data_IF_978419469647
#
_entry.id   IF_978419469647
#
_cell.length_a   1.000
_cell.length_b   1.000
_cell.length_c   1.000
_cell.angle_alpha   90.00
_cell.angle_beta   90.00
_cell.angle_gamma   90.00
#
_symmetry.space_group_name_H-M   'P 1'
#
loop_
_entity.id
_entity.type
_entity.pdbx_description
1 polymer ?
#
# COMPACT_ATOMS: atom_id res chain seq x y z
N UNK A 1 45.80 6.85 0.90
CA UNK A 1 44.65 5.63 0.05
C UNK A 1 44.77 5.01 0.89
N UNK A 2 43.96 4.23 1.59
CA UNK A 2 43.64 3.09 2.39
C UNK A 2 42.96 1.98 1.70
N UNK A 3 43.66 1.35 1.38
CA UNK A 3 43.36 0.13 0.40
C UNK A 3 42.02 -1.06 1.55
N UNK A 4 40.95 -0.79 1.20
CA UNK A 4 40.12 -1.59 1.46
C UNK A 4 40.43 -3.13 1.64
N UNK A 5 40.89 -4.16 1.89
CA UNK A 5 40.92 -5.09 1.87
C UNK A 5 39.62 -6.07 2.00
N UNK A 6 38.72 -6.19 1.00
CA UNK A 6 38.03 -7.16 0.61
C UNK A 6 38.52 -8.83 0.88
N UNK A 7 38.62 -8.76 2.28
CA UNK A 7 39.12 -10.36 2.77
C UNK A 7 38.16 -11.40 3.16
N UNK A 8 37.25 -12.56 1.87
CA UNK A 8 36.54 -12.93 2.55
C UNK A 8 37.56 -14.02 4.00
N UNK A 9 37.43 -14.39 4.45
CA UNK A 9 38.28 -15.62 5.56
C UNK A 9 36.77 -16.39 4.70
N UNK A 10 37.85 -17.68 4.18
CA UNK A 10 36.95 -19.22 3.90
C UNK A 10 37.89 -19.83 4.29
N UNK A 11 37.40 -20.77 5.75
CA UNK A 11 37.98 -21.98 6.13
C UNK A 11 38.60 -23.44 5.28
N UNK A 12 39.39 -23.86 5.82
CA UNK A 12 39.79 -25.09 5.13
C UNK A 12 38.39 -25.94 5.09
N UNK A 13 38.08 -26.18 3.40
CA UNK A 13 36.64 -27.19 4.21
C UNK A 13 37.20 -28.44 2.32
N UNK A 14 36.42 -29.49 2.69
CA UNK A 14 36.69 -30.30 1.65
C UNK A 14 35.34 -31.77 1.78
N UNK A 15 35.51 -32.28 1.02
CA UNK A 15 34.68 -33.77 1.59
C UNK A 15 35.16 -34.53 2.37
N UNK A 16 34.61 -35.53 3.40
CA UNK A 16 34.86 -36.55 4.28
C UNK A 16 36.14 -37.17 3.35
N UNK A 17 35.82 -37.78 2.33
CA UNK A 17 36.62 -38.64 1.75
C UNK A 17 38.09 -38.05 1.62
N UNK A 18 37.90 -36.85 1.15
CA UNK A 18 39.42 -36.24 0.61
C UNK A 18 40.27 -35.38 1.87
N UNK A 19 39.87 -35.33 3.13
CA UNK A 19 40.30 -35.01 3.83
C UNK A 19 41.13 -36.36 4.55
N UNK A 20 40.27 -37.10 4.32
CA UNK A 20 40.73 -38.87 5.10
C UNK A 20 41.71 -39.19 4.15
N UNK A 21 41.73 -39.19 2.48
CA UNK A 21 42.79 -39.28 1.80
C UNK A 21 44.15 -38.44 1.72
N UNK A 22 44.26 -37.57 2.10
CA UNK A 22 45.07 -36.47 2.52
C UNK A 22 45.77 -36.20 3.60
N UNK A 23 44.98 -36.65 4.40
CA UNK A 23 45.55 -36.98 6.22
C UNK A 23 46.39 -35.54 6.30
N UNK A 24 46.03 -34.33 6.03
CA UNK A 24 46.88 -32.85 6.83
C UNK A 24 47.24 -33.43 8.08
N UNK A 25 48.06 -32.52 8.62
CA UNK A 25 48.14 -32.16 10.10
C UNK A 25 47.99 -30.50 9.71
N UNK A 26 46.82 -29.87 10.52
CA UNK A 26 46.34 -28.62 11.01
C UNK A 26 47.35 -28.13 11.48
N UNK A 27 47.32 -27.08 11.79
CA UNK A 27 48.07 -25.69 12.77
C UNK A 27 46.96 -25.89 13.73
N UNK A 28 47.84 -26.01 14.97
CA UNK A 28 46.80 -25.76 16.07
C UNK A 28 46.30 -24.68 15.83
N UNK A 29 45.08 -24.68 16.38
CA UNK A 29 43.92 -23.64 16.18
C UNK A 29 43.03 -23.61 14.82
N UNK A 30 43.60 -24.15 13.75
CA UNK A 30 43.27 -24.37 12.75
C UNK A 30 41.71 -24.98 12.42
N UNK A 31 41.14 -24.37 11.56
CA UNK A 31 39.83 -25.41 11.81
C UNK A 31 39.59 -26.19 10.27
N UNK A 32 39.40 -27.16 10.03
CA UNK A 32 39.03 -28.14 9.00
C UNK A 32 37.34 -28.65 8.76
N UNK A 33 36.46 -28.36 7.76
CA UNK A 33 34.97 -28.63 7.35
C UNK A 33 34.88 -29.67 6.48
N UNK A 34 34.43 -31.02 7.19
CA UNK A 34 33.99 -31.41 5.78
C UNK A 34 32.36 -30.94 4.96
N UNK A 35 32.30 -30.88 3.54
CA UNK A 35 31.41 -30.09 2.92
C UNK A 35 30.30 -31.19 3.11
N UNK A 36 30.10 -32.39 3.09
CA UNK A 36 29.38 -33.63 2.75
C UNK A 36 28.85 -34.01 3.70
N UNK A 37 29.52 -34.00 5.48
CA UNK A 37 29.05 -34.40 6.33
C UNK A 37 29.14 -33.38 7.93
N UNK A 38 28.89 -32.01 7.33
CA UNK A 38 29.19 -30.61 8.19
C UNK A 38 29.72 -31.02 9.20
N UNK A 39 30.98 -31.73 9.50
CA UNK A 39 31.33 -31.74 10.65
C UNK A 39 32.95 -31.62 10.66
N UNK A 40 33.00 -31.27 11.68
CA UNK A 40 34.87 -29.88 12.10
C UNK A 40 35.42 -30.82 12.67
N UNK A 41 36.87 -30.30 12.55
CA UNK A 41 37.96 -30.25 13.63
C UNK A 41 38.64 -29.41 13.65
N UNK A 42 39.25 -29.69 14.83
CA UNK A 42 40.49 -28.22 14.93
C UNK A 42 41.66 -29.23 15.15
N UNK A 43 42.82 -28.75 14.49
CA UNK A 43 43.99 -28.54 14.56
C UNK A 43 44.47 -28.82 15.72
N UNK A 44 45.43 -29.70 16.37
CA UNK A 44 46.59 -29.72 17.53
C UNK A 44 48.48 -29.03 16.87
N UNK A 45 48.40 -28.83 15.76
CA UNK A 45 49.33 -28.38 15.09
C UNK A 45 50.20 -29.93 14.99
N UNK A 46 49.89 -31.15 15.92
CA UNK A 46 50.69 -32.33 15.51
C UNK A 46 50.38 -33.65 15.02
N UNK A 47 49.21 -33.63 14.98
CA UNK A 47 48.07 -34.84 14.58
C UNK A 47 47.31 -34.69 13.13
N UNK A 48 47.45 -35.86 12.74
CA UNK A 48 46.96 -35.98 11.41
C UNK A 48 45.46 -35.73 11.49
N UNK A 49 44.75 -35.18 10.45
CA UNK A 49 43.11 -35.30 10.26
C UNK A 49 42.69 -35.99 10.93
N UNK A 50 43.06 -37.15 10.23
CA UNK A 50 42.48 -38.95 10.94
C UNK A 50 42.36 -38.80 12.53
N UNK A 51 43.71 -38.25 13.08
CA UNK A 51 43.66 -38.58 14.79
C UNK A 51 42.85 -37.75 15.03
N UNK A 52 42.36 -36.38 14.56
CA UNK A 52 41.91 -35.12 15.51
C UNK A 52 40.30 -36.09 15.71
N UNK A 53 39.65 -35.44 16.88
CA UNK A 53 38.78 -35.60 17.11
C UNK A 53 37.34 -34.46 16.46
N UNK A 54 36.61 -35.15 16.26
CA UNK A 54 35.61 -34.18 15.69
C UNK A 54 35.03 -32.62 16.96
N UNK A 55 34.32 -31.95 16.22
CA UNK A 55 34.37 -31.14 17.19
C UNK A 55 32.81 -30.88 17.78
N UNK A 56 32.59 -31.14 18.90
CA UNK A 56 31.21 -31.96 19.27
C UNK A 56 30.74 -33.68 18.97
N UNK A 57 30.82 -33.76 20.40
CA UNK A 57 30.39 -35.04 20.57
C UNK A 57 28.92 -35.60 19.49
N UNK A 58 29.63 -36.23 18.48
CA UNK A 58 28.26 -36.82 17.83
C UNK A 58 27.75 -38.09 18.53
N UNK A 59 26.58 -38.76 18.11
CA UNK A 59 25.93 -39.41 18.47
C UNK A 59 26.48 -41.20 18.72
N UNK A 60 27.91 -41.23 17.98
CA UNK A 60 28.33 -42.43 17.71
C UNK A 60 29.75 -41.77 18.79
N UNK A 61 29.72 -41.12 19.32
CA UNK A 61 30.34 -40.57 20.52
C UNK A 61 30.05 -40.86 21.63
N UNK A 62 28.75 -40.87 21.66
CA UNK A 62 27.94 -41.43 22.67
C UNK A 62 27.36 -42.43 22.90
N UNK A 63 27.54 -43.43 21.46
CA UNK A 63 27.17 -44.98 21.58
C UNK A 63 28.05 -45.41 22.10
N UNK A 64 29.96 -44.91 21.73
CA UNK A 64 31.03 -45.20 22.10
C UNK A 64 30.74 -45.57 24.00
N UNK A 65 30.66 -44.26 24.68
CA UNK A 65 30.54 -43.89 25.86
C UNK A 65 29.60 -45.20 26.69
N UNK A 66 28.49 -45.32 25.70
CA UNK A 66 26.71 -45.93 26.06
C UNK A 66 27.28 -47.59 25.93
N UNK A 67 28.16 -47.80 24.91
CA UNK A 67 29.11 -48.95 24.78
C UNK A 67 30.29 -50.26 25.83
N UNK A 68 30.63 -48.75 26.34
CA UNK A 68 31.39 -49.01 27.74
C UNK A 68 30.64 -49.11 28.95
N UNK A 69 29.38 -48.73 28.76
CA UNK A 69 28.29 -48.60 29.83
C UNK A 69 26.83 -49.16 29.83
N UNK A 70 27.26 -50.31 29.33
CA UNK A 70 26.40 -51.15 28.71
C UNK A 70 24.46 -51.33 29.50
N UNK A 71 24.79 -51.13 30.82
CA UNK A 71 23.93 -51.73 31.94
C UNK A 71 22.53 -50.12 31.94
N UNK A 72 22.98 -49.16 31.35
CA UNK A 72 22.15 -48.18 31.45
C UNK A 72 21.50 -47.22 29.91
N UNK A 73 21.63 -47.92 28.98
CA UNK A 73 20.60 -47.55 27.67
C UNK A 73 20.31 -48.44 26.90
N UNK A 74 19.27 -47.97 26.62
CA UNK A 74 18.36 -48.52 25.75
C UNK A 74 18.90 -48.06 24.27
N UNK A 75 18.83 -49.12 23.24
CA UNK A 75 18.66 -48.89 21.69
C UNK A 75 17.75 -49.25 21.55
N UNK A 76 17.00 -48.29 20.34
CA UNK A 76 15.61 -48.57 19.50
C UNK A 76 15.80 -48.11 18.26
N UNK A 77 15.38 -49.40 17.69
CA UNK A 77 15.10 -49.30 16.03
C UNK A 77 13.82 -48.85 15.73
N UNK A 78 13.79 -47.59 14.90
CA UNK A 78 12.43 -46.95 14.45
C UNK A 78 12.26 -47.33 13.33
N UNK A 79 11.29 -48.05 13.23
CA UNK A 79 10.06 -48.24 11.77
C UNK A 79 10.32 -47.03 10.98
N UNK A 80 10.28 -47.46 9.80
CA UNK A 80 9.75 -46.65 8.41
C UNK A 80 8.95 -46.00 8.74
N UNK A 81 8.69 -44.48 8.47
CA UNK A 81 7.52 -43.71 9.14
C UNK A 81 6.79 -43.60 10.42
N UNK A 82 7.82 -44.19 11.02
CA UNK A 82 7.77 -43.73 13.30
C UNK A 82 8.29 -42.88 13.40
N UNK A 83 7.49 -41.61 14.15
CA UNK A 83 8.24 -40.86 15.07
C UNK A 83 9.03 -40.76 15.92
N UNK A 84 9.92 -40.18 16.61
CA UNK A 84 11.08 -40.42 17.51
C UNK A 84 10.14 -40.73 18.78
N UNK A 85 8.69 -39.62 19.09
CA UNK A 85 7.65 -39.32 20.08
C UNK A 85 7.46 -41.12 20.58
N UNK A 86 6.55 -41.81 19.13
CA UNK A 86 6.15 -43.34 18.95
C UNK A 86 7.24 -44.32 19.67
N UNK A 87 8.84 -44.14 18.83
CA UNK A 87 9.45 -45.06 19.13
C UNK A 87 10.03 -45.08 20.64
N UNK A 88 10.36 -43.81 21.22
CA UNK A 88 10.40 -43.81 22.93
C UNK A 88 9.13 -44.16 23.60
N UNK A 89 8.15 -44.61 23.16
CA UNK A 89 6.96 -44.36 24.11
C UNK A 89 6.97 -46.32 23.94
N UNK A 90 7.89 -47.13 23.04
CA UNK A 90 8.34 -48.75 23.79
C UNK A 90 8.82 -49.00 24.91
N UNK A 91 9.79 -47.97 25.09
CA UNK A 91 9.96 -47.95 26.61
C UNK A 91 9.62 -47.95 27.59
N UNK A 92 9.22 -49.03 28.48
CA UNK A 92 8.47 -49.48 29.30
C UNK A 92 9.16 -49.10 31.25
N UNK A 93 8.18 -47.74 31.96
CA UNK A 93 8.75 -47.50 32.70
C UNK A 93 10.24 -46.41 32.88
N UNK A 94 10.12 -45.89 32.46
CA UNK A 94 11.40 -45.19 32.05
C UNK A 94 11.96 -44.28 33.35
N UNK A 95 12.81 -44.52 33.75
CA UNK A 95 13.50 -43.61 35.07
C UNK A 95 14.17 -42.26 34.76
N UNK A 96 13.42 -41.10 35.46
CA UNK A 96 15.38 -40.33 34.92
C UNK A 96 16.50 -40.55 35.29
N UNK A 97 17.10 -40.06 34.28
CA UNK A 97 18.42 -40.35 33.99
C UNK A 97 18.96 -41.40 33.11
N UNK A 98 17.51 -42.20 32.89
CA UNK A 98 17.88 -43.09 31.45
C UNK A 98 18.25 -42.57 30.30
N UNK A 99 18.81 -43.29 29.07
CA UNK A 99 19.59 -42.95 28.05
C UNK A 99 18.78 -43.82 27.07
N UNK A 100 18.24 -43.51 25.79
CA UNK A 100 17.68 -44.02 24.65
C UNK A 100 18.45 -43.59 23.56
N UNK A 101 19.24 -44.73 22.64
CA UNK A 101 19.48 -44.04 21.31
C UNK A 101 18.32 -44.68 20.20
N UNK A 102 17.78 -43.71 19.42
CA UNK A 102 17.21 -44.05 18.89
C UNK A 102 17.86 -44.55 16.96
N UNK A 103 18.03 -45.40 16.75
CA UNK A 103 18.47 -45.58 15.48
C UNK A 103 17.35 -45.95 14.26
N UNK A 104 17.76 -45.16 13.05
CA UNK A 104 16.79 -44.59 12.00
C UNK A 104 17.72 -45.11 10.80
N UNK A 105 17.43 -46.00 9.90
CA UNK A 105 18.07 -46.50 8.68
C UNK A 105 17.86 -45.16 7.36
N UNK A 106 18.91 -44.60 7.03
CA UNK A 106 18.74 -43.60 6.21
C UNK A 106 18.92 -44.02 4.59
N UNK A 107 19.90 -44.50 4.58
CA UNK A 107 19.78 -45.37 3.15
C UNK A 107 21.29 -46.43 3.05
N UNK A 108 20.97 -47.65 2.21
CA UNK A 108 21.48 -48.88 2.59
C UNK A 108 21.70 -49.05 4.03
N UNK A 109 22.88 -49.55 4.21
CA UNK A 109 23.23 -49.88 5.53
C UNK A 109 23.62 -48.76 6.28
N UNK A 110 23.61 -47.32 5.92
CA UNK A 110 23.72 -46.19 6.73
C UNK A 110 22.64 -45.75 7.59
N UNK A 111 22.67 -45.66 8.90
CA UNK A 111 22.21 -45.22 10.19
C UNK A 111 22.57 -44.14 10.42
N UNK A 112 21.00 -43.26 10.77
CA UNK A 112 21.74 -42.44 11.74
C UNK A 112 20.90 -42.88 13.30
N UNK A 113 22.09 -42.19 14.09
CA UNK A 113 21.33 -42.60 15.72
C UNK A 113 20.89 -40.89 16.32
N UNK A 114 20.24 -40.87 16.96
CA UNK A 114 19.71 -39.58 18.30
C UNK A 114 19.55 -40.07 19.44
N UNK A 115 20.49 -39.42 20.50
CA UNK A 115 19.96 -39.88 22.15
C UNK A 115 19.30 -39.33 23.04
N UNK A 116 18.53 -39.51 23.59
CA UNK A 116 17.59 -39.26 24.68
C UNK A 116 17.75 -39.13 25.97
N UNK A 117 17.42 -38.53 26.68
CA UNK A 117 17.92 -38.63 28.36
C UNK A 117 16.05 -38.46 29.09
N UNK A 118 16.18 -39.63 29.56
CA UNK A 118 14.71 -39.43 30.71
C UNK A 118 15.22 -38.07 31.63
N UNK A 119 13.65 -37.64 31.60
CA UNK A 119 13.81 -36.54 32.93
C UNK A 119 12.22 -36.07 32.92
N UNK A 120 11.38 -36.79 33.97
CA UNK A 120 9.79 -36.89 33.44
C UNK A 120 9.33 -36.58 31.97
N UNK A 121 10.14 -37.04 30.65
CA UNK A 121 10.07 -36.93 29.49
C UNK A 121 11.20 -37.16 28.95
N UNK A 122 11.00 -37.87 27.58
CA UNK A 122 12.47 -37.92 26.76
C UNK A 122 12.60 -36.72 26.21
N UNK A 123 13.93 -36.24 26.04
CA UNK A 123 14.62 -34.85 26.09
C UNK A 123 16.10 -35.90 25.36
N UNK A 124 15.72 -34.87 23.71
CA UNK A 124 16.85 -35.15 22.98
C UNK A 124 18.15 -34.66 23.89
N UNK A 125 19.34 -35.38 23.75
CA UNK A 125 20.74 -34.77 24.30
C UNK A 125 21.59 -34.78 22.86
N UNK A 126 21.41 -34.76 22.07
CA UNK A 126 21.83 -34.02 20.65
C UNK A 126 20.81 -33.08 19.82
N UNK A 127 20.90 -31.71 20.73
CA UNK A 127 19.89 -31.02 20.35
C UNK A 127 20.71 -30.67 18.78
N UNK A 128 19.37 -30.32 17.68
CA UNK A 128 19.74 -30.13 16.62
C UNK A 128 20.51 -28.54 16.75
N UNK A 129 21.91 -28.93 16.53
CA UNK A 129 22.17 -27.26 16.53
C UNK A 129 22.53 -26.85 15.29
N UNK A 130 21.54 -26.32 14.99
CA UNK A 130 21.38 -25.33 14.43
C UNK A 130 22.02 -24.24 14.81
N UNK A 131 23.30 -23.61 14.06
CA UNK A 131 23.34 -21.93 14.30
C UNK A 131 22.38 -21.26 15.10
N UNK A 132 21.01 -21.48 14.33
CA UNK A 132 20.12 -20.36 14.92
C UNK A 132 19.34 -20.53 16.41
N UNK A 133 19.86 -21.63 16.57
CA UNK A 133 19.30 -22.26 17.94
C UNK A 133 20.11 -22.65 19.30
N UNK A 134 21.40 -21.92 18.61
CA UNK A 134 23.04 -22.04 19.62
C UNK A 134 22.81 -20.50 20.21
N UNK A 135 22.84 -20.99 21.67
CA UNK A 135 22.52 -19.18 22.81
C UNK A 135 23.72 -19.16 23.40
N UNK A 136 24.29 -18.34 23.52
CA UNK A 136 25.37 -18.26 24.74
C UNK A 136 24.72 -18.59 26.10
N UNK A 137 25.30 -18.88 27.36
CA UNK A 137 24.49 -18.91 28.50
C UNK A 137 24.54 -17.84 28.80
N UNK A 138 25.83 -17.20 28.80
CA UNK A 138 26.30 -16.05 29.58
C UNK A 138 26.96 -14.56 28.03
N UNK A 139 26.82 -13.60 29.15
CA UNK A 139 27.16 -12.81 27.73
C UNK A 139 28.37 -12.56 27.40
N UNK A 140 28.59 -12.84 25.90
CA UNK A 140 30.26 -12.64 25.17
C UNK A 140 30.73 -11.10 25.63
N UNK A 141 31.80 -11.62 25.62
CA UNK A 141 32.59 -9.64 25.98
C UNK A 141 33.72 -9.81 25.09
N UNK A 142 33.57 -9.46 23.74
CA UNK A 142 34.74 -9.18 22.95
C UNK A 142 35.56 -7.79 22.93
N UNK A 143 36.43 -7.50 22.62
CA UNK A 143 38.07 -6.93 22.60
C UNK A 143 37.52 -5.69 21.58
N UNK A 144 36.87 -6.37 20.33
CA UNK A 144 36.57 -4.99 19.19
C UNK A 144 35.27 -4.85 19.06
N UNK A 145 34.51 -4.02 18.36
CA UNK A 145 33.69 -3.88 17.25
C UNK A 145 33.30 -5.22 16.58
N UNK A 146 32.17 -5.96 16.91
CA UNK A 146 31.46 -6.73 16.14
C UNK A 146 29.68 -6.61 15.25
N UNK A 147 29.96 -6.30 14.20
CA UNK A 147 28.90 -6.08 13.53
C UNK A 147 27.90 -4.58 14.66
N UNK A 148 26.54 -4.91 15.13
CA UNK A 148 25.98 -4.09 15.43
C UNK A 148 26.93 -3.70 17.06
N UNK A 149 27.67 -4.46 17.54
CA UNK A 149 27.96 -4.21 18.75
C UNK A 149 29.37 -3.85 18.81
N UNK A 150 29.18 -2.25 20.02
CA UNK A 150 29.73 -1.44 19.68
C UNK A 150 30.76 -1.47 21.24
N UNK A 151 32.07 -0.58 21.33
CA UNK A 151 32.40 -0.49 22.80
C UNK A 151 31.64 0.27 23.10
N UNK A 152 31.36 0.20 24.62
CA UNK A 152 31.13 0.46 25.97
C UNK A 152 31.72 1.18 26.14
N UNK A 153 31.52 2.51 27.04
CA UNK A 153 32.42 3.40 27.73
C UNK A 153 33.50 2.64 28.96
N UNK A 154 33.51 1.86 28.99
CA UNK A 154 34.89 0.43 29.57
C UNK A 154 35.53 -0.04 28.10
N UNK A 155 35.42 0.84 27.09
CA UNK A 155 36.06 -0.43 25.64
C UNK A 155 35.17 -1.83 25.87
N UNK A 156 34.81 -1.66 26.14
CA UNK A 156 34.12 -3.83 26.47
C UNK A 156 32.58 -3.82 25.04
N UNK A 157 33.04 -4.80 24.24
CA UNK A 157 31.87 -5.20 23.45
C UNK A 157 30.62 -5.89 24.32
N UNK A 158 29.98 -5.60 24.43
CA UNK A 158 28.91 -7.07 25.22
C UNK A 158 28.25 -7.78 24.22
N UNK A 159 28.06 -8.66 24.06
CA UNK A 159 26.56 -9.47 23.35
C UNK A 159 25.88 -10.22 24.50
N UNK A 160 24.61 -9.69 24.55
CA UNK A 160 23.92 -10.38 25.55
C UNK A 160 23.24 -11.71 24.82
N UNK A 161 23.69 -12.67 26.01
CA UNK A 161 23.35 -14.54 25.90
C UNK A 161 21.84 -14.16 25.38
N UNK A 162 20.85 -13.30 26.12
CA UNK A 162 19.53 -13.66 25.78
C UNK A 162 19.58 -13.20 24.19
N UNK A 163 18.62 -14.18 23.60
CA UNK A 163 18.09 -13.18 21.97
C UNK A 163 18.92 -13.12 20.75
N UNK A 164 20.43 -13.80 21.21
CA UNK A 164 21.09 -14.03 19.77
C UNK A 164 22.12 -14.63 19.85
N UNK A 165 21.39 -15.45 18.80
CA UNK A 165 21.64 -17.08 18.40
C UNK A 165 23.40 -16.90 17.75
N UNK A 166 24.31 -18.06 17.32
CA UNK A 166 25.24 -18.17 16.86
C UNK A 166 25.30 -17.69 15.33
N UNK A 167 24.23 -18.27 14.68
CA UNK A 167 23.62 -17.75 13.04
C UNK A 167 23.57 -16.41 13.36
N UNK A 168 22.84 -15.30 13.79
CA UNK A 168 22.51 -13.88 14.55
C UNK A 168 23.85 -13.33 14.29
N UNK A 169 24.54 -13.51 15.57
CA UNK A 169 26.30 -13.14 15.23
C UNK A 169 26.82 -13.16 14.38
N UNK A 170 26.88 -14.48 13.17
CA UNK A 170 27.59 -14.42 12.63
C UNK A 170 27.08 -13.41 10.85
N UNK A 171 25.81 -13.68 11.54
CA UNK A 171 25.26 -12.23 9.91
C UNK A 171 25.25 -10.85 10.50
N UNK A 172 25.44 -10.87 11.54
CA UNK A 172 25.36 -9.40 11.88
C UNK A 172 26.97 -9.13 11.79
N UNK A 173 28.03 -9.89 11.94
CA UNK A 173 29.34 -9.67 11.45
C UNK A 173 29.64 -9.48 10.19
N UNK A 174 28.98 -10.22 8.95
CA UNK A 174 29.10 -10.54 7.18
C UNK A 174 28.68 -9.67 6.64
N UNK A 175 27.12 -9.95 6.63
CA UNK A 175 26.27 -9.17 6.35
C UNK A 175 26.58 -7.82 6.42
N UNK A 176 26.30 -6.91 5.32
CA UNK A 176 26.42 -5.65 4.62
C UNK A 176 25.09 -4.73 5.79
N UNK A 177 25.54 -3.55 6.26
CA UNK A 177 25.12 -2.45 6.70
C UNK A 177 24.56 -1.63 5.61
N UNK A 178 22.73 -2.08 5.53
CA UNK A 178 22.09 -1.13 4.68
C UNK A 178 21.36 -0.20 5.05
N UNK A 179 21.74 1.20 4.54
CA UNK A 179 20.72 1.93 5.52
C UNK A 179 19.11 1.88 4.34
N UNK A 180 18.37 2.08 5.13
CA UNK A 180 16.62 2.38 4.81
C UNK A 180 16.74 3.30 3.52
N UNK A 181 15.36 2.71 2.87
CA UNK A 181 14.87 3.74 1.71
C UNK A 181 13.50 3.96 2.42
N UNK A 182 13.41 5.57 2.09
CA UNK A 182 12.30 6.08 2.43
C UNK A 182 11.58 6.73 1.47
N UNK A 183 10.23 5.82 1.98
CA UNK A 183 8.86 6.57 1.09
C UNK A 183 8.48 7.69 1.48
N UNK A 184 8.08 8.95 1.34
CA UNK A 184 7.88 10.56 1.40
C UNK A 184 6.42 10.34 1.66
N UNK A 185 5.72 11.08 3.05
CA UNK A 185 4.27 11.24 2.78
C UNK A 185 3.60 11.68 1.56
N UNK A 186 2.24 11.46 1.13
CA UNK A 186 1.72 11.71 0.22
C UNK A 186 -0.09 12.41 0.26
N UNK A 187 0.08 12.83 0.30
CA UNK A 187 -1.47 13.83 0.66
C UNK A 187 -2.51 13.28 -0.77
N UNK A 188 -3.77 13.29 -0.02
CA UNK A 188 -5.09 12.82 -1.66
C UNK A 188 -6.19 13.48 -0.79
N UNK A 189 -6.90 13.74 -2.00
CA UNK A 189 -8.38 14.25 -1.43
C UNK A 189 -9.37 13.81 -2.46
N UNK A 190 -10.41 13.77 -1.88
CA UNK A 190 -11.48 13.98 -3.51
C UNK A 190 -12.51 14.15 -2.62
N UNK A 191 -13.62 14.72 -3.72
CA UNK A 191 -14.75 15.24 -3.69
C UNK A 191 -15.81 13.87 -3.56
N UNK A 192 -16.55 14.19 -2.13
CA UNK A 192 -17.27 13.27 -1.99
C UNK A 192 -19.08 13.48 -2.13
N UNK A 193 -19.15 14.75 -2.68
CA UNK A 193 -21.13 14.75 -2.82
C UNK A 193 -20.61 15.91 -4.69
N UNK A 194 -22.08 15.40 -5.02
CA UNK A 194 -22.11 16.53 -6.44
C UNK A 194 -21.21 15.59 -7.63
N UNK A 195 -22.37 14.53 -8.00
CA UNK A 195 -22.10 14.84 -9.76
C UNK A 195 -23.61 15.16 -10.42
N UNK A 196 -23.49 15.72 -11.53
CA UNK A 196 -24.85 15.64 -12.01
C UNK A 196 -24.48 17.14 -13.51
N UNK A 197 -25.16 17.11 -14.37
CA UNK A 197 -25.35 18.74 -15.27
C UNK A 197 -26.90 19.85 -14.50
N UNK A 198 -26.62 20.62 -13.84
CA UNK A 198 -27.05 21.72 -12.87
C UNK A 198 -26.95 23.26 -13.96
N UNK A 199 -28.19 23.84 -14.25
CA UNK A 199 -28.14 25.23 -14.42
C UNK A 199 -27.12 25.76 -13.57
N UNK A 200 -26.39 26.98 -14.41
CA UNK A 200 -25.16 27.63 -14.16
C UNK A 200 -26.20 28.49 -13.36
N UNK A 201 -25.16 29.18 -11.78
CA UNK A 201 -25.84 29.52 -11.03
C UNK A 201 -26.99 28.57 -10.22
N UNK A 202 -27.12 27.31 -9.92
CA UNK A 202 -27.12 26.70 -9.00
C UNK A 202 -26.71 26.63 -7.73
N UNK A 203 -27.06 26.76 -6.87
CA UNK A 203 -26.15 26.57 -5.69
C UNK A 203 -26.01 24.88 -5.20
N UNK A 204 -25.03 24.02 -5.29
CA UNK A 204 -24.97 22.79 -5.07
C UNK A 204 -23.22 22.60 -3.93
N UNK A 205 -24.06 22.60 -2.78
CA UNK A 205 -22.41 22.32 -2.10
C UNK A 205 -21.26 21.09 -2.07
N UNK A 206 -20.34 21.57 -2.31
CA UNK A 206 -19.01 20.37 -2.14
C UNK A 206 -18.67 19.36 -1.10
N UNK A 207 -19.12 18.79 -0.92
CA UNK A 207 -18.08 18.03 0.39
C UNK A 207 -16.68 16.98 -0.15
N UNK A 208 -16.03 17.26 1.07
CA UNK A 208 -14.41 16.54 1.00
C UNK A 208 -14.62 16.00 1.98
N UNK A 209 -13.24 15.07 1.42
CA UNK A 209 -12.32 14.19 2.10
C UNK A 209 -10.87 13.53 2.06
N UNK A 210 -10.07 14.08 2.74
CA UNK A 210 -8.99 13.88 2.71
C UNK A 210 -8.19 13.03 3.35
N UNK A 211 -6.80 12.40 2.78
CA UNK A 211 -6.20 11.59 4.04
C UNK A 211 -4.70 11.72 3.50
N UNK A 212 -4.04 11.92 4.84
CA UNK A 212 -2.25 11.39 4.53
C UNK A 212 -2.27 10.19 4.39
N UNK A 213 -0.78 9.71 3.89
CA UNK A 213 -0.57 8.58 3.31
C UNK A 213 0.98 8.76 4.28
N UNK A 214 1.60 8.00 5.34
CA UNK A 214 2.12 8.42 6.14
C UNK A 214 4.11 7.92 5.53
N UNK A 215 3.96 7.12 4.19
CA UNK A 215 4.88 6.59 3.78
C UNK A 215 5.54 5.67 4.41
N UNK A 216 6.99 5.33 4.08
CA UNK A 216 7.31 4.28 4.63
C UNK A 216 8.74 3.97 4.50
N UNK A 217 9.13 2.84 5.71
CA UNK A 217 10.40 2.94 5.73
C UNK A 217 10.65 1.35 5.24
N UNK A 218 11.91 0.92 4.35
CA UNK A 218 12.58 -0.68 4.33
C UNK A 218 12.92 -1.15 5.62
N UNK A 219 13.29 -0.81 6.60
CA UNK A 219 13.84 -0.76 7.62
C UNK A 219 13.56 -0.45 9.11
N UNK A 220 13.26 -0.87 10.12
CA UNK A 220 12.54 -0.34 11.22
C UNK A 220 10.93 -0.42 11.01
N UNK A 221 10.58 0.49 11.76
CA UNK A 221 9.16 0.55 12.82
C UNK A 221 8.00 0.54 11.29
N UNK A 222 7.09 -0.38 11.45
CA UNK A 222 5.79 -0.82 10.29
C UNK A 222 5.23 0.76 10.50
N UNK A 223 5.09 1.29 11.57
CA UNK A 223 4.46 2.87 11.61
C UNK A 223 5.34 3.82 11.44
N UNK A 224 5.44 4.75 10.31
CA UNK A 224 6.30 5.59 10.62
C UNK A 224 6.50 6.73 11.56
N UNK A 225 5.56 6.87 12.42
CA UNK A 225 5.19 8.00 13.09
C UNK A 225 4.90 9.11 13.31
N UNK A 226 4.38 9.12 11.82
CA UNK A 226 4.02 10.59 11.10
C UNK A 226 2.37 10.83 11.22
N UNK A 227 2.45 11.62 11.89
CA UNK A 227 1.03 12.32 12.02
C UNK A 227 0.41 13.45 11.27
N UNK A 228 -0.69 13.55 10.70
CA UNK A 228 -1.30 15.02 10.43
C UNK A 228 -1.66 15.94 11.55
N UNK A 229 -1.09 17.13 11.29
CA UNK A 229 -1.19 18.10 12.77
C UNK A 229 -1.98 19.36 11.85
N UNK A 230 -2.35 19.46 10.57
CA UNK A 230 -3.43 20.55 10.00
C UNK A 230 -3.46 19.85 8.81
N UNK A 231 -5.01 20.19 8.55
CA UNK A 231 -6.04 20.28 7.11
C UNK A 231 -5.82 21.45 6.84
N UNK A 232 -5.40 22.09 5.67
CA UNK A 232 -6.13 23.16 5.23
C UNK A 232 -6.55 22.91 3.80
N UNK A 233 -7.99 22.83 3.24
CA UNK A 233 -8.81 22.88 2.34
C UNK A 233 -9.35 24.34 1.72
N UNK A 234 -8.68 24.56 0.62
CA UNK A 234 -9.34 25.57 -0.41
C UNK A 234 -10.18 25.22 -1.76
N UNK A 235 -11.42 26.62 -2.07
CA UNK A 235 -12.15 26.21 -3.20
C UNK A 235 -13.14 27.15 -3.03
N UNK A 236 -12.42 28.04 -4.16
CA UNK A 236 -13.14 29.66 -5.05
C UNK A 236 -12.74 29.94 -4.17
N UNK A 237 -11.70 30.28 -3.37
CA UNK A 237 -11.12 31.19 -2.48
C UNK A 237 -11.44 31.22 -1.59
N UNK A 238 -12.31 30.27 -0.54
CA UNK A 238 -12.67 29.73 0.82
C UNK A 238 -11.91 28.95 0.98
N UNK A 239 -11.60 29.23 2.70
CA UNK A 239 -10.58 28.17 3.42
C UNK A 239 -11.44 27.27 4.28
N UNK A 240 -10.81 25.81 4.71
CA UNK A 240 -11.71 25.46 5.77
C UNK A 240 -10.83 24.37 6.14
N UNK A 241 -10.78 24.54 7.78
CA UNK A 241 -9.93 23.16 8.12
C UNK A 241 -10.05 22.17 8.49
N UNK A 242 -9.68 20.91 8.50
CA UNK A 242 -9.77 19.79 8.51
C UNK A 242 -10.05 18.42 7.30
N UNK A 243 -9.91 17.35 8.29
CA UNK A 243 -9.74 16.02 7.39
C UNK A 243 -11.11 16.11 5.60
N UNK A 244 -12.52 16.59 6.64
CA UNK A 244 -13.32 16.61 6.21
C UNK A 244 -14.04 18.12 6.20
N UNK A 245 -15.33 18.73 5.11
CA UNK A 245 -16.03 19.71 5.23
C UNK A 245 -16.77 20.02 4.33
N UNK A 246 -17.41 21.06 4.35
CA UNK A 246 -18.48 21.19 3.36
C UNK A 246 -17.98 22.72 2.25
N UNK A 247 -18.03 22.89 1.63
CA UNK A 247 -17.95 24.57 0.56
C UNK A 247 -19.63 24.63 0.00
N UNK A 248 -20.29 26.11 0.26
CA UNK A 248 -21.23 25.99 -0.09
C UNK A 248 -20.47 26.74 -2.09
N UNK A 249 -21.58 26.08 -3.00
CA UNK A 249 -20.62 26.39 -4.17
C UNK A 249 -22.02 26.68 -5.00
N UNK A 250 -21.48 27.76 -6.25
CA UNK A 250 -22.63 27.58 -7.24
C UNK A 250 -21.87 27.14 -8.33
N UNK A 251 -22.52 26.35 -9.46
CA UNK A 251 -22.15 25.88 -10.33
C UNK A 251 -22.29 26.74 -11.36
N UNK A 252 -20.74 26.89 -12.40
CA UNK A 252 -20.31 27.94 -13.12
C UNK A 252 -20.26 27.17 -14.51
N UNK A 253 -19.33 27.87 -15.31
CA UNK A 253 -19.15 27.49 -16.54
C UNK A 253 -18.00 27.13 -16.21
N UNK A 254 -17.44 25.45 -16.66
CA UNK A 254 -16.37 25.25 -16.77
C UNK A 254 -15.99 23.98 -15.11
N UNK A 255 -14.83 23.92 -14.71
CA UNK A 255 -14.58 23.19 -13.78
C UNK A 255 -13.78 23.20 -12.80
N UNK A 256 -14.54 23.61 -11.24
CA UNK A 256 -13.66 24.13 -10.01
C UNK A 256 -12.70 23.32 -9.61
N UNK A 257 -11.59 23.66 -8.77
CA UNK A 257 -10.88 22.91 -8.43
C UNK A 257 -10.79 22.84 -7.04
N UNK A 258 -10.85 21.73 -6.00
CA UNK A 258 -10.85 22.06 -4.68
C UNK A 258 -8.85 21.12 -4.48
N UNK A 259 -8.41 22.51 -3.48
CA UNK A 259 -6.85 21.97 -3.39
C UNK A 259 -6.74 21.84 -1.52
N UNK A 260 -6.06 20.63 -1.43
CA UNK A 260 -5.83 20.46 -0.04
C UNK A 260 -4.20 20.36 0.62
N UNK A 261 -4.00 21.24 1.71
CA UNK A 261 -2.56 21.18 2.14
C UNK A 261 -2.73 20.58 3.46
N UNK A 262 -1.82 19.60 3.48
CA UNK A 262 -1.77 18.74 4.86
C UNK A 262 -0.45 18.63 5.56
N UNK A 263 -0.30 19.67 6.41
CA UNK A 263 0.92 19.46 7.39
C UNK A 263 1.36 18.36 8.73
N UNK A 264 2.37 17.57 8.12
CA UNK A 264 2.68 16.48 9.18
C UNK A 264 3.85 16.59 10.15
N UNK A 265 4.06 15.85 11.02
CA UNK A 265 4.86 15.94 12.05
C UNK A 265 5.93 15.37 11.63
N UNK A 266 7.69 15.53 12.33
CA UNK A 266 8.53 14.24 12.00
C UNK A 266 7.57 13.15 12.18
N UNK A 267 8.57 12.05 11.41
CA UNK A 267 8.13 10.25 11.71
C UNK A 267 9.31 10.03 12.85
N UNK A 268 9.15 9.00 13.39
CA UNK A 268 10.26 8.46 13.86
C UNK A 268 11.85 7.92 13.62
N UNK A 269 12.65 8.13 13.74
CA UNK A 269 14.26 7.34 13.38
C UNK A 269 13.66 6.48 13.34
N UNK A 270 13.81 6.13 11.53
CA UNK A 270 14.43 4.60 11.03
C UNK A 270 15.27 3.88 10.94
N UNK A 271 15.71 2.36 11.01
CA UNK A 271 16.65 1.96 11.46
C UNK A 271 17.21 0.85 10.23
N UNK A 272 18.75 0.76 10.12
CA UNK A 272 19.35 -0.02 9.16
C UNK A 272 19.05 -1.42 8.98
N UNK A 273 19.42 -2.28 8.52
CA UNK A 273 18.88 -3.98 8.65
C UNK A 273 19.81 -4.75 9.83
N UNK A 274 20.57 -3.92 9.96
CA UNK A 274 21.17 -4.21 11.60
C UNK A 274 20.42 -3.65 12.72
N UNK A 275 19.03 -2.71 12.36
CA UNK A 275 18.66 -2.26 13.69
C UNK A 275 19.35 -1.08 14.38
N UNK A 276 20.17 -0.43 13.41
CA UNK A 276 21.23 0.84 14.24
C UNK A 276 20.49 2.10 13.61
N UNK A 277 20.10 2.67 14.47
CA UNK A 277 19.22 4.06 13.98
C UNK A 277 19.81 4.63 12.52
N UNK A 278 19.08 5.24 11.46
CA UNK A 278 19.66 6.05 11.09
C UNK A 278 18.94 7.56 10.77
N UNK A 279 19.40 8.30 11.49
CA UNK A 279 18.74 9.94 11.43
C UNK A 279 18.61 10.83 9.96
N UNK A 280 19.16 10.24 8.90
CA UNK A 280 19.30 10.88 7.47
C UNK A 280 18.17 10.42 6.48
N UNK A 281 17.54 9.34 7.39
CA UNK A 281 16.45 8.68 6.78
C UNK A 281 14.77 9.05 6.99
N UNK A 282 15.15 9.64 8.24
CA UNK A 282 13.85 10.42 9.28
C UNK A 282 12.84 11.45 8.13
N UNK A 283 11.91 10.46 7.72
CA UNK A 283 11.11 11.24 7.32
C UNK A 283 10.65 12.87 8.24
N UNK A 284 10.99 13.81 7.76
CA UNK A 284 11.05 15.41 8.63
C UNK A 284 9.07 15.77 8.83
N UNK A 285 9.31 16.63 9.44
CA UNK A 285 7.72 17.39 9.24
C UNK A 285 7.80 18.51 7.99
N UNK A 286 6.72 18.37 7.58
CA UNK A 286 6.76 19.20 5.98
C UNK A 286 4.96 19.10 5.77
N UNK A 287 4.73 19.63 4.71
CA UNK A 287 3.57 19.90 4.25
C UNK A 287 3.32 18.78 2.63
N UNK A 288 1.82 18.45 2.49
CA UNK A 288 1.90 17.99 1.19
C UNK A 288 0.27 18.19 0.66
N UNK A 289 0.27 18.23 -0.60
CA UNK A 289 -0.68 19.05 -1.18
C UNK A 289 -1.29 18.07 -2.16
N UNK A 290 -2.60 17.90 -2.55
CA UNK A 290 -3.37 17.18 -3.51
C UNK A 290 -4.76 17.87 -4.25
N UNK A 291 -5.01 17.85 -4.89
CA UNK A 291 -6.46 18.11 -5.36
C UNK A 291 -7.29 17.21 -6.31
N UNK A 292 -8.51 17.80 -6.24
CA UNK A 292 -9.78 17.17 -6.85
C UNK A 292 -10.85 18.19 -7.45
N UNK A 293 -11.47 17.91 -8.58
CA UNK A 293 -12.16 19.04 -9.53
C UNK A 293 -13.41 18.15 -8.57
N UNK A 294 -14.33 19.23 -9.16
CA UNK A 294 -15.55 19.02 -8.81
C UNK A 294 -16.25 18.17 -10.41
N UNK A 295 -17.39 17.25 -9.96
CA UNK A 295 -17.59 16.41 -11.27
C UNK A 295 -19.27 17.07 -11.34
N UNK A 296 -19.43 18.63 -10.89
CA UNK A 296 -20.42 19.34 -11.87
C UNK A 296 -20.72 19.30 -13.05
N UNK A 297 -21.45 19.71 -14.38
CA UNK A 297 -21.44 19.77 -15.65
C UNK A 297 -22.58 21.22 -15.45
N UNK A 298 -21.63 22.55 -15.54
CA UNK A 298 -22.82 23.52 -15.78
C UNK A 298 -22.85 24.01 -16.55
N UNK A 299 -24.34 23.83 -17.40
CA UNK A 299 -24.88 24.11 -18.69
C UNK A 299 -25.69 25.44 -18.60
N UNK A 300 -26.16 26.12 -19.68
CA UNK A 300 -27.09 27.13 -19.50
C UNK A 300 -28.46 26.46 -20.22
N UNK A 301 -29.46 27.07 -19.71
CA UNK A 301 -30.74 26.43 -20.33
C UNK A 301 -30.79 26.91 -21.61
N UNK A 302 -31.79 26.58 -22.36
CA UNK A 302 -32.86 27.17 -23.47
C UNK A 302 -33.96 27.21 -23.08
N UNK A 303 -34.74 28.13 -23.06
CA UNK A 303 -36.02 28.60 -22.62
C UNK A 303 -37.22 28.46 -24.40
N UNK A 304 -38.07 27.86 -23.41
CA UNK A 304 -39.22 27.76 -24.49
C UNK A 304 -41.01 27.90 -24.13
N UNK A 305 -41.53 28.65 -25.05
CA UNK A 305 -43.18 28.20 -24.57
C UNK A 305 -43.27 29.08 -25.04
N UNK A 306 -45.33 28.52 -24.93
CA UNK A 306 -46.06 29.56 -25.03
C UNK A 306 -46.79 30.68 -24.72
N UNK A 307 -46.55 31.79 -24.80
CA UNK A 307 -46.65 33.61 -24.41
C UNK A 307 -48.67 33.30 -24.47
N UNK A 308 -48.93 34.05 -23.26
CA UNK A 308 -50.16 34.29 -23.48
C UNK A 308 -50.99 35.49 -22.88
N UNK A 309 -49.49 36.53 -22.61
CA UNK A 309 -50.13 37.81 -22.32
C UNK A 309 -49.31 38.59 -23.34
N UNK A 310 -50.03 39.70 -23.50
CA UNK A 310 -49.33 40.91 -24.69
C UNK A 310 -48.42 41.69 -24.29
N UNK A 311 -48.05 41.53 -22.55
CA UNK A 311 -47.32 42.53 -21.83
C UNK A 311 -45.85 41.40 -21.93
N UNK A 312 -45.90 40.42 -22.94
CA UNK A 312 -44.47 39.77 -22.52
C UNK A 312 -43.38 40.47 -23.11
N UNK A 313 -42.33 40.78 -22.89
CA UNK A 313 -40.99 41.82 -22.98
C UNK A 313 -40.45 40.46 -23.50
N UNK A 314 -39.06 40.57 -23.86
CA UNK A 314 -38.26 39.41 -24.26
C UNK A 314 -36.58 40.42 -23.63
N UNK A 315 -36.95 40.14 -21.86
CA UNK A 315 -36.06 40.43 -21.06
C UNK A 315 -36.00 39.40 -20.43
N UNK A 316 -35.05 38.97 -19.58
CA UNK A 316 -34.39 38.23 -18.79
C UNK A 316 -35.52 37.51 -18.22
N UNK A 317 -36.44 38.25 -17.84
CA UNK A 317 -37.27 37.86 -16.01
C UNK A 317 -38.59 37.13 -16.93
N UNK A 318 -38.81 37.34 -18.58
CA UNK A 318 -40.05 36.91 -19.13
C UNK A 318 -39.54 35.74 -19.60
N UNK A 319 -38.13 35.79 -20.13
CA UNK A 319 -37.99 34.30 -20.60
C UNK A 319 -37.31 33.09 -19.70
N UNK A 320 -36.83 33.71 -18.64
CA UNK A 320 -36.64 33.05 -17.70
C UNK A 320 -38.11 31.88 -16.94
N UNK A 321 -39.38 33.02 -17.53
CA UNK A 321 -40.66 32.40 -16.78
C UNK A 321 -40.81 31.05 -17.53
N UNK A 322 -40.60 30.87 -18.75
CA UNK A 322 -40.94 29.96 -19.83
C UNK A 322 -40.53 28.39 -19.39
N UNK A 323 -41.17 27.88 -19.66
CA UNK A 323 -40.39 25.80 -19.74
C UNK A 323 -38.95 26.08 -20.19
N UNK A 324 -37.79 25.31 -19.63
CA UNK A 324 -36.59 25.22 -19.76
C UNK A 324 -36.06 23.78 -20.09
N UNK A 325 -34.70 23.56 -20.53
CA UNK A 325 -33.91 22.46 -21.08
C UNK A 325 -32.50 23.06 -20.86
N UNK A 326 -31.88 21.93 -20.00
CA UNK A 326 -30.08 21.77 -20.78
C UNK A 326 -29.93 21.94 -22.12
N UNK A 327 -29.53 22.90 -22.79
CA UNK A 327 -28.74 23.62 -24.13
C UNK A 327 -28.06 22.58 -24.81
N UNK A 328 -27.50 21.55 -23.95
CA UNK A 328 -26.39 20.35 -24.40
C UNK A 328 -27.65 19.17 -24.92
N UNK A 329 -28.80 18.89 -24.60
CA UNK A 329 -29.72 18.46 -25.45
C UNK A 329 -30.07 18.33 -26.27
N UNK A 330 -30.17 19.60 -26.84
CA UNK A 330 -30.09 19.60 -28.41
C UNK A 330 -31.70 19.44 -28.86
N UNK A 331 -32.43 19.01 -27.67
CA UNK A 331 -33.85 18.65 -28.31
C UNK A 331 -34.79 19.62 -27.38
N UNK A 332 -35.95 20.12 -27.31
CA UNK A 332 -36.50 20.25 -26.59
C UNK A 332 -37.89 19.35 -26.65
N UNK A 333 -38.91 19.00 -25.64
CA UNK A 333 -39.44 18.39 -25.42
C UNK A 333 -40.84 19.02 -26.19
N UNK A 334 -41.51 18.03 -26.74
CA UNK A 334 -42.92 18.23 -27.47
C UNK A 334 -43.40 19.12 -26.40
N UNK A 335 -44.05 20.65 -26.53
CA UNK A 335 -45.37 21.17 -25.83
C UNK A 335 -46.51 21.62 -27.21
N UNK A 336 -47.62 21.78 -26.57
CA UNK A 336 -48.66 22.40 -26.52
C UNK A 336 -49.09 23.51 -26.73
N UNK A 337 -49.59 24.52 -27.39
CA UNK A 337 -50.04 26.11 -27.35
C UNK A 337 -51.65 25.90 -26.12
N UNK A 338 -52.31 24.91 -26.16
CA UNK A 338 -53.72 25.26 -24.98
C UNK A 338 -54.28 26.69 -25.52
N UNK A 339 -54.73 26.82 -24.66
CA UNK A 339 -55.75 28.49 -24.90
C UNK A 339 -55.46 29.38 -24.56
N UNK A 340 -55.81 30.63 -25.25
CA UNK A 340 -55.15 32.13 -25.38
C UNK A 340 -53.38 31.86 -25.94
N UNK A 341 -53.47 31.29 -26.48
CA UNK A 341 -51.79 31.12 -27.51
C UNK A 341 -51.87 32.60 -28.27
N UNK A 342 -50.44 33.25 -27.88
CA UNK A 342 -50.48 34.72 -28.87
C UNK A 342 -49.29 34.71 -29.49
N UNK A 343 -48.56 34.14 -29.02
CA UNK A 343 -46.30 33.86 -29.71
C UNK A 343 -46.10 32.56 -29.17
N UNK A 344 -44.76 31.80 -29.88
CA UNK A 344 -44.09 30.95 -29.10
C UNK A 344 -42.45 31.57 -29.54
N UNK A 345 -41.97 31.34 -28.19
CA UNK A 345 -40.99 32.02 -27.89
C UNK A 345 -40.01 30.92 -27.83
N UNK A 346 -38.42 30.89 -28.37
CA UNK A 346 -37.77 29.78 -28.03
C UNK A 346 -35.86 31.12 -28.14
N UNK A 347 -35.97 30.97 -26.67
CA UNK A 347 -34.74 31.44 -26.50
C UNK A 347 -33.07 30.67 -26.32
N UNK A 348 -32.16 30.96 -26.88
CA UNK A 348 -31.00 29.83 -27.25
C UNK A 348 -29.67 30.65 -26.63
N UNK A 349 -28.98 29.65 -26.02
CA UNK A 349 -27.72 30.46 -25.26
C UNK A 349 -26.65 31.07 -26.79
N UNK A 350 -25.56 31.40 -26.34
CA UNK A 350 -24.58 31.55 -27.68
C UNK A 350 -24.30 30.39 -27.93
N UNK A 351 -23.80 30.23 -29.69
CA UNK A 351 -23.48 28.50 -29.72
C UNK A 351 -24.80 28.12 -30.40
N UNK A 352 -25.90 28.04 -29.59
CA UNK A 352 -26.95 26.97 -30.28
C UNK A 352 -28.16 27.88 -31.06
N UNK A 353 -28.73 27.55 -32.22
CA UNK A 353 -29.20 27.85 -32.98
C UNK A 353 -30.73 27.07 -33.33
N UNK A 354 -31.96 27.46 -33.65
CA UNK A 354 -33.15 26.87 -33.91
C UNK A 354 -32.87 26.13 -35.30
N UNK A 355 -32.86 24.96 -35.31
CA UNK A 355 -32.10 24.12 -36.69
C UNK A 355 -33.26 23.60 -37.11
N UNK A 356 -34.09 23.21 -36.56
CA UNK A 356 -35.49 22.58 -36.93
C UNK A 356 -36.63 22.70 -35.93
N UNK A 357 -37.97 23.16 -36.50
CA UNK A 357 -38.93 22.94 -35.51
C UNK A 357 -40.53 22.14 -37.17
N UNK A 358 -40.96 21.10 -36.29
CA UNK A 358 -42.05 20.44 -36.53
C UNK A 358 -42.46 20.64 -35.00
N UNK A 359 -44.38 20.19 -36.55
CA UNK A 359 -45.50 20.50 -36.00
C UNK A 359 -46.12 18.92 -35.81
N UNK A 360 -46.08 17.82 -34.83
CA UNK A 360 -46.42 16.75 -34.70
C UNK A 360 -48.37 16.79 -34.89
N UNK A 361 -48.79 17.79 -34.25
CA UNK A 361 -50.26 17.57 -34.59
C UNK A 361 -50.72 18.16 -36.35
N UNK A 362 -49.53 18.21 -37.29
CA UNK A 362 -50.37 18.45 -38.67
C UNK A 362 -49.05 17.14 -38.98
N UNK A 363 -49.46 16.32 -38.49
CA UNK A 363 -48.51 15.04 -39.33
C UNK A 363 -46.76 15.73 -39.74
N UNK A 364 -46.23 16.43 -38.71
CA UNK A 364 -44.86 16.56 -38.17
C UNK A 364 -44.56 17.36 -39.53
N UNK A 365 -45.27 18.83 -39.99
CA UNK A 365 -44.97 19.63 -41.03
C UNK A 365 -43.74 20.17 -40.34
N UNK A 366 -43.01 20.75 -41.22
CA UNK A 366 -41.90 21.80 -41.23
C UNK A 366 -42.33 23.17 -40.55
N UNK A 367 -42.10 23.44 -39.62
CA UNK A 367 -42.13 25.26 -39.83
C UNK A 367 -41.20 25.97 -39.23
N UNK A 368 -39.98 25.75 -39.60
CA UNK A 368 -38.50 26.27 -38.81
C UNK A 368 -38.86 27.63 -39.67
N UNK A 369 -39.08 28.02 -40.99
CA UNK A 369 -38.82 29.32 -41.84
C UNK A 369 -40.28 30.09 -40.81
N UNK A 370 -40.99 29.68 -40.25
CA UNK A 370 -41.99 30.10 -39.29
C UNK A 370 -41.63 30.70 -38.15
N UNK A 371 -40.73 30.45 -37.70
CA UNK A 371 -40.10 31.18 -36.25
C UNK A 371 -38.73 31.90 -36.70
N UNK A 372 -39.28 33.42 -36.57
CA UNK A 372 -38.68 34.63 -37.23
C UNK A 372 -37.37 34.73 -35.75
N UNK A 373 -35.83 34.85 -36.10
CA UNK A 373 -35.06 35.20 -35.33
C UNK A 373 -34.89 36.78 -35.01
N UNK A 374 -35.06 36.93 -33.59
CA UNK A 374 -35.01 38.51 -33.53
C UNK A 374 -34.01 39.00 -34.11
N UNK A 375 -33.89 40.08 -34.08
CA UNK A 375 -32.14 40.67 -33.86
C UNK A 375 -31.82 41.31 -32.70
N UNK A 376 -30.70 41.15 -32.81
CA UNK A 376 -29.82 41.26 -31.58
C UNK A 376 -29.80 40.03 -30.37
N UNK A 377 -29.44 39.83 -28.95
CA UNK A 377 -29.68 39.28 -28.10
C UNK A 377 -30.08 39.84 -26.81
N UNK A 378 -31.01 38.94 -25.73
CA UNK A 378 -31.22 39.36 -25.15
C UNK A 378 -30.44 38.69 -24.01
N UNK A 379 -30.12 40.18 -22.83
CA UNK A 379 -29.29 39.16 -21.56
C UNK A 379 -30.01 38.15 -20.18
N UNK A 380 -30.25 36.66 -20.36
CA UNK A 380 -30.50 36.12 -19.71
C UNK A 380 -29.69 35.53 -18.61
N UNK A 381 -29.84 35.65 -17.46
CA UNK A 381 -29.72 35.05 -15.88
C UNK A 381 -29.72 33.72 -16.12
N UNK A 382 -28.29 32.98 -15.09
CA UNK A 382 -28.60 31.77 -14.69
C UNK A 382 -29.32 31.47 -13.79
N UNK A 383 -29.38 30.56 -13.11
CA UNK A 383 -30.17 30.46 -12.24
C UNK A 383 -29.80 31.29 -10.60
N UNK A 384 -31.03 31.60 -10.00
CA UNK A 384 -30.61 32.52 -8.92
C UNK A 384 -30.11 34.03 -8.67
N UNK A 385 -30.27 34.26 -10.40
CA UNK A 385 -29.74 35.92 -10.49
C UNK A 385 -28.05 35.50 -10.80
N UNK A 386 -28.01 34.15 -11.52
CA UNK A 386 -26.35 34.33 -11.95
C UNK A 386 -26.07 34.87 -12.99
N UNK A 387 -24.69 35.31 -13.15
CA UNK A 387 -24.34 36.46 -14.15
C UNK A 387 -24.87 36.08 -16.11
N UNK A 388 -25.70 36.93 -16.16
CA UNK A 388 -26.52 37.31 -17.51
C UNK A 388 -25.17 36.82 -18.78
N UNK A 389 -26.01 36.05 -20.06
CA UNK A 389 -25.25 35.69 -21.24
C UNK A 389 -26.15 36.00 -22.27
N UNK A 390 -25.51 36.46 -22.92
CA UNK A 390 -26.47 36.08 -24.53
C UNK A 390 -27.63 35.82 -24.85
N UNK A 391 -29.00 35.63 -25.42
CA UNK A 391 -29.33 34.41 -26.25
C UNK A 391 -29.88 35.33 -27.14
N UNK A 392 -30.05 33.91 -28.05
CA UNK A 392 -30.73 34.53 -29.61
C UNK A 392 -32.25 34.10 -29.33
N UNK A 393 -32.89 34.57 -29.80
CA UNK A 393 -34.74 34.62 -29.36
C UNK A 393 -35.16 34.52 -31.04
N UNK A 394 -35.70 33.28 -30.95
CA UNK A 394 -36.80 32.92 -32.13
C UNK A 394 -38.53 33.17 -31.55
N UNK A 395 -39.33 34.08 -32.29
CA UNK A 395 -40.50 34.03 -31.97
C UNK A 395 -41.40 33.68 -33.47
N UNK A 396 -42.28 32.64 -32.97
CA UNK A 396 -43.66 32.78 -34.22
C UNK A 396 -44.69 33.32 -33.69
N UNK A 397 -44.98 34.40 -34.65
CA UNK A 397 -46.45 35.10 -33.74
C UNK A 397 -47.14 35.20 -34.85
N UNK A 398 -48.18 34.27 -35.08
CA UNK A 398 -48.81 34.08 -36.46
C UNK A 398 -50.28 34.94 -35.85
N UNK A 399 -51.48 35.40 -36.77
CA UNK A 399 -52.84 36.00 -36.29
C UNK A 399 -53.27 34.60 -35.29
N UNK A 400 -53.53 33.41 -35.34
CA UNK A 400 -54.17 32.67 -34.25
C UNK A 400 -53.21 31.29 -34.40
N UNK A 401 -53.40 30.62 -33.35
CA UNK A 401 -52.36 29.29 -32.51
C UNK A 401 -53.82 28.56 -32.19
N UNK A 402 -53.75 27.16 -33.34
CA UNK A 402 -54.99 26.64 -32.82
C UNK A 402 -54.66 25.70 -31.22
N UNK A 403 -55.34 25.44 -30.43
CA UNK A 403 -55.47 25.17 -28.94
C UNK A 403 -54.35 23.65 -28.99
N UNK A 404 -54.61 23.18 -29.86
CA UNK A 404 -53.69 21.43 -30.25
C UNK A 404 -52.85 21.44 -30.87
N UNK A 405 -52.33 22.89 -31.23
CA UNK A 405 -50.89 22.56 -32.17
C UNK A 405 -50.00 22.63 -31.36
N UNK A 406 -49.10 21.49 -31.49
CA UNK A 406 -47.98 21.21 -30.62
C UNK A 406 -46.70 21.48 -31.43
N UNK A 407 -45.43 21.72 -30.95
CA UNK A 407 -44.25 22.06 -31.17
C UNK A 407 -43.30 20.86 -30.81
N UNK A 408 -42.18 20.62 -31.61
CA UNK A 408 -40.98 19.46 -31.62
C UNK A 408 -39.88 20.80 -32.05
N UNK A 409 -38.87 20.72 -31.17
CA UNK A 409 -37.89 21.78 -31.87
C UNK A 409 -36.72 21.24 -31.61
N UNK A 410 -35.41 21.29 -32.53
CA UNK A 410 -34.49 21.05 -32.30
C UNK A 410 -33.45 22.24 -32.57
N UNK A 411 -32.45 22.03 -31.52
CA UNK A 411 -31.42 23.22 -31.81
C UNK A 411 -30.14 22.70 -31.83
N UNK A 412 -28.89 23.07 -32.59
CA UNK A 412 -27.96 22.73 -32.73
C UNK A 412 -26.58 24.34 -33.18
#
# INVERSE_FOLDING_TARGET
>A
MAKELNTRIQLKHGLAASWTEKNPVLLAGEMGIETDTLKMKVGDGTSNWSALGYLGADANDILDIINENRDSCTIVEVAKGQSDTEALATISNPKNGDIAVLEKSISGDKKSHTAYVYDNAWKAMDGNYNASNVYFDSNLILTEAFGRYKPDSSGSVVVPASGVSVAGLIDDAYSKENNPTTTQPSASVKITAGNGTFEIGTKKNITYSASLNKGSYSYGPSDTGVTATQYTATFDGKTSNGQTGTFENIVAEGTKTLSIAITYSDGVVPKTNKGNPYADGQIKAGSKTATASEKFVGVRHMFYGVVRSADFTLDSAHIRSLNHEAANKKTISTFTAGDKALKVVVACPAGYNVTKVTLPSAMGADATADFVRQSGTVQVEGAEGYTAAAYSVWVFEPASIPTTQSYSIVIG
#
